data_IF_282219901306
#
_entry.id   IF_282219901306
#
_cell.length_a   1.000
_cell.length_b   1.000
_cell.length_c   1.000
_cell.angle_alpha   90.00
_cell.angle_beta   90.00
_cell.angle_gamma   90.00
#
_symmetry.space_group_name_H-M   'P 1'
#
loop_
_entity.id
_entity.type
_entity.pdbx_description
1 polymer ?
#
# COMPACT_ATOMS: atom_id res chain seq x y z
N UNK A 1 -47.28 -4.11 33.68
CA UNK A 1 -46.32 -2.59 32.97
C UNK A 1 -44.84 -3.33 32.19
N UNK A 2 -44.76 -2.37 31.24
CA UNK A 2 -43.61 -3.28 30.36
C UNK A 2 -43.01 -2.35 29.40
N UNK A 3 -41.86 -2.52 29.51
CA UNK A 3 -40.61 -1.12 28.83
C UNK A 3 -40.65 -1.43 27.52
N UNK A 4 -41.11 -0.05 26.52
CA UNK A 4 -40.75 -0.36 25.09
C UNK A 4 -39.32 -0.28 24.55
N UNK A 5 -38.96 -1.31 23.77
CA UNK A 5 -37.41 -1.46 22.97
C UNK A 5 -37.12 0.06 22.37
N UNK A 6 -38.36 1.01 21.74
CA UNK A 6 -38.19 1.85 20.74
C UNK A 6 -37.77 3.31 21.63
N UNK A 7 -38.81 3.41 22.52
CA UNK A 7 -38.65 4.55 23.26
C UNK A 7 -38.45 4.75 24.43
N UNK A 8 -37.99 3.61 24.65
CA UNK A 8 -37.88 3.27 26.56
C UNK A 8 -38.29 3.83 27.37
N UNK A 9 -39.67 4.19 27.30
CA UNK A 9 -40.91 4.48 28.37
C UNK A 9 -41.40 3.05 28.27
N UNK A 10 -41.92 2.85 30.34
CA UNK A 10 -42.32 1.87 30.79
C UNK A 10 -44.04 2.37 30.52
N UNK A 11 -44.82 1.36 29.98
CA UNK A 11 -46.37 1.15 29.82
C UNK A 11 -47.04 0.43 29.99
N UNK A 12 -48.11 0.41 30.48
CA UNK A 12 -49.58 -0.48 30.80
C UNK A 12 -49.70 -1.75 29.48
N UNK A 13 -49.37 -2.43 29.67
CA UNK A 13 -49.57 -3.61 28.79
C UNK A 13 -50.56 -3.94 27.51
N UNK A 14 -51.78 -3.02 28.24
CA UNK A 14 -52.34 -2.27 26.81
C UNK A 14 -52.10 -1.57 25.79
N UNK A 15 -51.11 -0.99 26.14
CA UNK A 15 -50.30 0.06 25.29
C UNK A 15 -49.22 -1.22 24.04
N UNK A 16 -49.34 -2.11 23.61
CA UNK A 16 -48.86 -3.31 23.41
C UNK A 16 -49.55 -4.26 22.81
N UNK A 17 -49.17 -4.41 21.32
CA UNK A 17 -49.99 -5.51 20.68
C UNK A 17 -49.72 -6.83 21.22
N UNK A 18 -50.54 -8.07 21.37
CA UNK A 18 -50.43 -9.14 21.79
C UNK A 18 -50.05 -10.08 20.96
N UNK A 19 -49.10 -10.86 21.31
CA UNK A 19 -48.11 -12.01 20.31
C UNK A 19 -47.69 -13.50 21.09
N UNK A 20 -48.39 -14.21 20.13
CA UNK A 20 -48.08 -15.50 21.41
C UNK A 20 -46.74 -16.30 21.18
N UNK A 21 -46.14 -15.86 20.34
CA UNK A 21 -44.67 -15.99 20.35
C UNK A 21 -43.48 -15.01 21.68
N UNK A 22 -44.15 -13.92 21.95
CA UNK A 22 -43.61 -13.48 23.31
C UNK A 22 -43.77 -13.96 24.09
N UNK A 23 -42.51 -14.45 25.11
CA UNK A 23 -42.41 -14.84 26.72
C UNK A 23 -44.04 -14.15 27.31
N UNK A 24 -43.97 -13.44 27.33
CA UNK A 24 -45.15 -12.44 28.23
C UNK A 24 -46.38 -12.01 27.41
N UNK A 25 -46.77 -12.53 25.99
CA UNK A 25 -47.29 -12.36 25.71
C UNK A 25 -48.06 -10.94 24.04
N UNK A 26 -46.81 -10.87 24.77
CA UNK A 26 -47.16 -8.69 24.20
C UNK A 26 -45.50 -8.54 23.35
N UNK A 27 -45.91 -7.66 22.38
CA UNK A 27 -44.66 -7.03 21.76
C UNK A 27 -44.34 -6.16 22.46
N UNK A 28 -42.84 -6.31 22.07
CA UNK A 28 -41.56 -5.48 23.07
C UNK A 28 -41.49 -3.90 22.52
N UNK A 29 -42.28 -3.58 21.54
CA UNK A 29 -42.59 -2.04 21.03
C UNK A 29 -44.08 -1.85 21.19
N UNK A 30 -44.47 -0.61 21.89
CA UNK A 30 -45.87 0.12 22.47
C UNK A 30 -46.64 0.36 20.19
N UNK A 31 -47.98 0.08 20.79
CA UNK A 31 -48.51 0.76 19.72
C UNK A 31 -48.23 2.21 19.00
N UNK A 32 -47.57 2.85 19.73
CA UNK A 32 -47.77 4.78 19.06
C UNK A 32 -45.98 4.28 18.59
N UNK A 33 -45.04 3.48 18.70
CA UNK A 33 -43.77 3.38 18.33
C UNK A 33 -43.69 2.55 17.17
N UNK A 34 -44.57 1.25 16.87
CA UNK A 34 -45.14 0.72 16.18
C UNK A 34 -46.09 1.68 14.96
N UNK A 35 -46.66 2.74 15.34
CA UNK A 35 -47.47 3.65 14.14
C UNK A 35 -46.37 4.34 13.66
N UNK A 36 -45.41 4.99 14.50
CA UNK A 36 -44.82 5.38 14.13
C UNK A 36 -43.39 5.15 12.89
N UNK A 37 -42.78 3.93 13.10
CA UNK A 37 -42.48 3.24 11.97
C UNK A 37 -42.90 2.73 10.69
N UNK A 38 -44.52 2.74 11.15
CA UNK A 38 -45.32 2.36 9.90
C UNK A 38 -45.33 3.64 8.89
N UNK A 39 -45.44 4.49 10.10
CA UNK A 39 -45.46 5.86 8.85
C UNK A 39 -44.91 6.12 7.93
N UNK A 40 -45.03 6.28 6.86
CA UNK A 40 -44.42 6.74 5.22
C UNK A 40 -44.44 7.93 5.33
N UNK A 41 -43.03 8.26 4.83
CA UNK A 41 -42.08 9.33 4.44
C UNK A 41 -42.32 9.35 2.89
N UNK A 42 -42.56 10.50 2.32
CA UNK A 42 -42.49 10.61 0.61
C UNK A 42 -40.97 11.13 0.69
N UNK A 43 -40.43 10.09 -0.14
CA UNK A 43 -39.29 10.47 -1.28
C UNK A 43 -39.17 10.97 -2.64
N UNK A 44 -38.44 11.24 -3.64
CA UNK A 44 -38.03 11.58 -4.53
C UNK A 44 -36.63 10.74 -5.16
N UNK A 45 -37.36 9.88 -6.23
CA UNK A 45 -36.13 9.11 -6.47
C UNK A 45 -35.33 9.69 -7.29
N UNK A 46 -33.72 9.77 -7.11
CA UNK A 46 -33.02 10.23 -7.79
C UNK A 46 -32.85 9.93 -9.40
N UNK A 47 -32.92 8.89 -9.91
CA UNK A 47 -33.25 7.98 -11.19
C UNK A 47 -34.04 8.26 -12.05
N UNK A 48 -35.02 8.62 -11.41
CA UNK A 48 -36.41 8.41 -12.41
C UNK A 48 -37.54 9.74 -11.94
N UNK A 49 -37.23 10.49 -10.87
CA UNK A 49 -37.68 12.06 -10.43
C UNK A 49 -39.11 11.55 -9.78
N UNK A 50 -39.16 10.07 -9.89
CA UNK A 50 -40.99 9.46 -9.59
C UNK A 50 -41.26 9.50 -7.91
N UNK A 51 -42.35 10.29 -7.27
CA UNK A 51 -42.57 10.29 -6.14
C UNK A 51 -42.50 8.88 -5.26
N UNK A 52 -42.37 8.59 -4.42
CA UNK A 52 -42.60 7.36 -4.06
C UNK A 52 -42.24 7.51 -2.02
N UNK A 53 -43.21 6.49 -1.21
CA UNK A 53 -43.32 6.32 -0.25
C UNK A 53 -42.46 5.42 0.27
N UNK A 54 -41.77 5.61 1.37
CA UNK A 54 -40.92 4.19 2.03
C UNK A 54 -41.11 4.92 3.54
N UNK A 55 -40.93 3.70 4.48
CA UNK A 55 -40.38 3.77 6.02
C UNK A 55 -39.36 4.73 6.05
N UNK A 56 -38.15 4.97 5.15
CA UNK A 56 -37.13 5.59 6.04
C UNK A 56 -37.17 5.99 4.92
N UNK A 57 -35.57 7.41 5.23
CA UNK A 57 -35.55 7.78 3.60
C UNK A 57 -34.48 7.21 2.68
N UNK A 58 -35.05 7.37 1.92
CA UNK A 58 -34.41 6.73 0.70
C UNK A 58 -34.27 7.35 -0.61
N UNK A 59 -33.34 6.95 -1.64
CA UNK A 59 -32.94 7.51 -2.99
C UNK A 59 -33.88 7.37 -3.93
N UNK A 60 -33.83 6.09 -3.79
CA UNK A 60 -34.50 5.12 -4.80
C UNK A 60 -35.21 4.39 -4.90
N UNK A 61 -36.86 4.67 -5.33
CA UNK A 61 -38.40 3.66 -5.29
C UNK A 61 -38.16 2.78 -6.01
N UNK A 62 -36.79 1.61 -6.41
CA UNK A 62 -37.20 0.29 -6.51
C UNK A 62 -35.38 -0.13 -6.96
N UNK A 63 -35.36 -1.33 -7.07
CA UNK A 63 -33.90 -2.14 -7.22
C UNK A 63 -33.46 -1.78 -8.58
N UNK A 64 -34.11 -1.78 -9.14
CA UNK A 64 -33.93 -1.14 -11.02
C UNK A 64 -33.42 0.26 -10.74
N UNK A 65 -33.68 1.22 -9.93
CA UNK A 65 -33.22 2.17 -10.32
C UNK A 65 -31.92 2.53 -9.09
N UNK A 66 -31.99 1.69 -7.89
CA UNK A 66 -30.47 1.69 -7.90
C UNK A 66 -30.03 1.33 -8.31
N UNK A 67 -29.87 0.19 -9.18
CA UNK A 67 -28.99 -0.28 -10.22
C UNK A 67 -28.31 0.44 -11.94
N UNK A 68 -29.63 1.24 -11.57
CA UNK A 68 -29.07 2.40 -12.49
C UNK A 68 -28.87 3.50 -12.52
N UNK A 69 -28.24 4.12 -10.93
CA UNK A 69 -27.69 4.82 -10.68
C UNK A 69 -26.39 4.98 -11.11
N UNK A 70 -25.58 4.00 -11.45
CA UNK A 70 -24.51 3.60 -12.10
C UNK A 70 -24.33 4.03 -13.73
N UNK A 71 -25.49 4.01 -14.13
CA UNK A 71 -25.33 4.88 -15.58
C UNK A 71 -25.22 6.58 -15.47
N UNK A 72 -25.74 7.11 -14.77
CA UNK A 72 -25.62 8.35 -14.20
C UNK A 72 -24.41 8.92 -13.82
N UNK A 73 -23.89 9.51 -14.82
CA UNK A 73 -22.37 10.27 -14.91
C UNK A 73 -22.75 11.62 -15.24
N UNK A 74 -21.43 11.92 -14.44
CA UNK A 74 -21.13 13.70 -14.72
C UNK A 74 -19.88 13.96 -14.98
N UNK A 75 -20.37 15.26 -15.79
CA UNK A 75 -18.56 15.86 -16.38
C UNK A 75 -17.94 16.07 -15.70
N UNK A 76 -16.43 15.90 -15.89
CA UNK A 76 -15.35 15.84 -15.07
C UNK A 76 -13.94 16.12 -16.47
N UNK A 77 -13.06 16.59 -15.71
CA UNK A 77 -11.78 17.01 -16.55
C UNK A 77 -10.59 15.93 -16.14
N UNK A 78 -10.13 15.07 -16.58
CA UNK A 78 -8.65 15.38 -16.96
C UNK A 78 -7.78 15.63 -16.02
N UNK A 79 -7.30 14.94 -14.98
CA UNK A 79 -5.81 15.62 -13.98
C UNK A 79 -5.16 16.02 -14.60
N UNK A 80 -4.82 15.44 -15.83
CA UNK A 80 -3.41 15.46 -16.30
C UNK A 80 -3.45 15.72 -17.89
N UNK A 81 -4.29 15.82 -18.81
CA UNK A 81 -4.15 16.16 -20.17
C UNK A 81 -5.03 17.07 -20.49
N UNK A 82 -6.16 17.34 -19.02
CA UNK A 82 -7.39 18.20 -19.36
C UNK A 82 -8.64 17.50 -19.99
N UNK A 83 -8.51 16.78 -20.99
CA UNK A 83 -9.75 16.07 -21.59
C UNK A 83 -11.44 15.66 -20.96
N UNK A 84 -12.23 16.02 -21.52
CA UNK A 84 -13.17 15.85 -20.78
C UNK A 84 -13.69 14.34 -20.61
N UNK A 85 -13.99 13.86 -19.62
CA UNK A 85 -14.58 12.88 -19.36
C UNK A 85 -16.03 12.79 -18.35
N UNK A 86 -16.61 11.41 -18.31
CA UNK A 86 -18.20 11.21 -17.69
C UNK A 86 -17.67 10.18 -16.71
N UNK A 87 -17.91 10.37 -15.16
CA UNK A 87 -17.65 9.53 -14.12
C UNK A 87 -19.35 9.63 -13.40
N UNK A 88 -19.19 8.29 -12.15
CA UNK A 88 -20.40 8.98 -11.71
C UNK A 88 -20.23 9.91 -10.41
N UNK A 89 -21.31 10.57 -9.87
CA UNK A 89 -20.90 11.13 -8.66
C UNK A 89 -20.61 10.89 -7.66
N UNK A 90 -20.68 9.27 -7.08
CA UNK A 90 -20.09 8.71 -6.28
C UNK A 90 -18.55 8.79 -6.61
N UNK A 91 -17.95 8.87 -7.58
CA UNK A 91 -16.63 8.35 -7.93
C UNK A 91 -15.53 9.67 -7.68
N UNK A 92 -16.42 11.05 -8.08
CA UNK A 92 -16.17 12.30 -7.99
C UNK A 92 -15.93 12.72 -7.15
N UNK A 93 -16.69 12.38 -5.65
CA UNK A 93 -16.77 12.91 -4.29
C UNK A 93 -15.64 12.14 -3.59
N UNK A 94 -15.57 10.71 -4.29
CA UNK A 94 -14.48 10.08 -3.44
C UNK A 94 -12.91 10.14 -3.66
N UNK A 95 -12.72 10.68 -5.10
CA UNK A 95 -11.34 10.52 -5.57
C UNK A 95 -11.27 12.28 -6.37
N UNK A 96 -9.87 12.87 -5.63
CA UNK A 96 -9.76 14.24 -6.03
C UNK A 96 -9.57 14.14 -7.47
N UNK A 97 -9.00 13.24 -8.18
CA UNK A 97 -8.49 12.81 -8.99
C UNK A 97 -9.10 12.36 -10.37
N UNK A 98 -9.03 12.43 -11.58
CA UNK A 98 -9.72 11.33 -12.63
C UNK A 98 -9.05 11.57 -14.01
N UNK A 99 -8.84 10.01 -14.71
CA UNK A 99 -8.01 10.06 -15.55
C UNK A 99 -8.78 9.67 -16.71
N UNK A 100 -8.68 10.30 -17.93
CA UNK A 100 -9.18 9.73 -19.26
C UNK A 100 -8.41 8.67 -19.92
N UNK A 101 -7.24 8.19 -19.41
CA UNK A 101 -6.73 6.43 -19.42
C UNK A 101 -5.85 6.37 -18.98
N UNK A 102 -5.25 4.98 -18.72
CA UNK A 102 -3.99 4.55 -17.98
C UNK A 102 -2.89 5.37 -18.58
N UNK A 103 -2.42 5.60 -19.28
CA UNK A 103 -1.72 6.46 -19.29
C UNK A 103 -1.33 7.93 -18.73
N UNK A 104 -2.68 8.59 -18.56
CA UNK A 104 -2.69 9.84 -17.84
C UNK A 104 -2.80 10.06 -16.29
N UNK A 105 -3.31 8.43 -16.31
CA UNK A 105 -3.39 7.71 -14.96
C UNK A 105 -2.11 7.55 -14.22
N UNK A 106 -0.95 6.91 -15.10
CA UNK A 106 0.43 6.71 -14.55
C UNK A 106 1.06 8.03 -14.36
N UNK A 107 1.11 8.90 -15.58
CA UNK A 107 1.75 10.55 -15.67
C UNK A 107 0.75 11.08 -14.38
N UNK A 108 -0.12 11.27 -14.23
CA UNK A 108 -1.01 11.78 -12.98
C UNK A 108 -0.35 10.98 -11.44
N UNK A 109 -0.06 9.41 -11.29
CA UNK A 109 0.82 8.76 -10.50
C UNK A 109 2.21 9.47 -10.24
N UNK A 110 2.87 9.34 -11.41
CA UNK A 110 4.76 9.90 -11.33
C UNK A 110 4.36 11.70 -11.07
N UNK A 111 2.99 12.36 -11.18
CA UNK A 111 3.16 13.76 -11.41
C UNK A 111 2.88 13.68 -9.73
N UNK A 112 2.00 13.32 -8.88
CA UNK A 112 1.05 13.54 -7.57
C UNK A 112 1.75 12.85 -6.40
N UNK A 113 2.36 11.59 -6.85
CA UNK A 113 2.59 10.33 -5.85
C UNK A 113 4.18 10.38 -5.74
N UNK A 114 5.02 10.72 -6.67
CA UNK A 114 6.26 9.95 -7.06
C UNK A 114 7.59 11.50 -6.61
N UNK A 115 8.59 10.79 -6.17
CA UNK A 115 9.56 11.83 -5.83
C UNK A 115 8.99 11.95 -4.71
N UNK A 116 9.26 14.01 -4.74
CA UNK A 116 9.28 14.40 -3.25
C UNK A 116 7.55 14.45 -2.53
N UNK A 117 6.73 14.27 -3.76
CA UNK A 117 5.44 14.15 -3.17
C UNK A 117 5.31 12.29 -2.33
N UNK A 118 5.90 11.66 -2.42
CA UNK A 118 5.41 10.72 -1.69
C UNK A 118 5.96 10.37 -0.67
N UNK A 119 4.99 9.84 0.57
CA UNK A 119 4.90 10.36 1.88
C UNK A 119 6.33 9.55 2.47
N UNK A 120 6.84 8.45 1.72
CA UNK A 120 7.81 8.06 2.39
C UNK A 120 9.43 8.72 1.96
N UNK A 121 8.90 10.05 1.31
CA UNK A 121 10.28 10.46 0.50
C UNK A 121 11.03 11.34 1.42
N UNK A 122 12.62 10.95 1.81
CA UNK A 122 13.46 11.71 2.51
C UNK A 122 13.89 12.88 1.93
N UNK A 123 14.15 13.74 2.28
CA UNK A 123 14.92 14.82 1.66
C UNK A 123 16.10 15.04 2.00
N UNK A 124 16.58 14.29 3.39
CA UNK A 124 17.91 13.92 3.30
C UNK A 124 18.76 12.75 2.53
N UNK A 125 18.42 11.87 1.79
CA UNK A 125 19.16 11.01 1.22
C UNK A 125 19.73 11.79 -0.19
N UNK A 126 20.55 11.17 -0.26
CA UNK A 126 21.87 11.79 -0.90
C UNK A 126 20.90 10.88 -2.40
N UNK A 127 21.26 11.72 -3.49
CA UNK A 127 21.11 10.95 -5.34
C UNK A 127 21.77 9.50 -5.10
N UNK A 128 22.72 9.16 -4.42
CA UNK A 128 23.56 7.99 -4.99
C UNK A 128 22.66 7.00 -3.89
N UNK A 129 22.22 7.86 -3.16
CA UNK A 129 21.14 6.41 -2.38
C UNK A 129 19.95 6.28 -3.18
N UNK A 130 19.55 7.16 -3.50
CA UNK A 130 18.25 7.12 -3.75
C UNK A 130 18.70 6.19 -5.70
N UNK A 131 19.66 6.12 -6.10
CA UNK A 131 20.36 5.17 -7.06
C UNK A 131 20.29 4.09 -6.53
N UNK A 132 21.04 3.88 -5.20
CA UNK A 132 21.26 2.54 -4.74
C UNK A 132 19.50 1.82 -4.64
N UNK A 133 18.85 2.21 -4.41
CA UNK A 133 17.68 1.77 -3.88
C UNK A 133 16.86 1.67 -5.26
N UNK A 134 16.74 2.20 -6.63
CA UNK A 134 16.52 2.37 -7.61
C UNK A 134 16.35 0.87 -8.84
N UNK A 135 17.27 0.18 -7.91
CA UNK A 135 17.09 -1.13 -8.74
C UNK A 135 17.39 -0.93 -9.94
N UNK A 136 18.23 -0.24 -10.76
CA UNK A 136 18.61 -0.53 -12.07
C UNK A 136 19.03 -1.27 -12.55
N UNK A 137 18.67 -1.53 -14.22
CA UNK A 137 19.29 -2.73 -14.15
C UNK A 137 20.32 -3.31 -14.48
N UNK A 138 21.43 -2.09 -14.74
CA UNK A 138 22.98 -2.22 -14.85
C UNK A 138 23.43 -2.88 -13.15
N UNK A 139 22.73 -2.49 -12.48
CA UNK A 139 23.32 -2.88 -11.17
C UNK A 139 22.97 -4.64 -11.19
N UNK A 140 22.10 -4.90 -11.72
CA UNK A 140 21.80 -6.07 -11.57
C UNK A 140 22.17 -6.98 -12.09
N UNK A 141 22.81 -6.54 -13.52
CA UNK A 141 23.35 -7.17 -14.16
C UNK A 141 25.05 -7.33 -13.78
N UNK A 142 24.88 -5.93 -13.04
CA UNK A 142 26.66 -6.00 -12.60
C UNK A 142 26.80 -7.15 -11.42
N UNK A 143 26.18 -7.20 -10.77
CA UNK A 143 25.64 -7.92 -9.23
C UNK A 143 25.97 -9.67 -9.74
N UNK A 144 25.23 -9.69 -10.60
CA UNK A 144 24.83 -11.05 -11.39
C UNK A 144 26.45 -11.41 -11.82
N UNK A 145 26.92 -11.10 -12.94
CA UNK A 145 28.25 -10.88 -13.27
C UNK A 145 29.39 -11.27 -12.33
N UNK A 146 29.43 -10.43 -11.02
CA UNK A 146 30.11 -10.53 -10.01
C UNK A 146 30.21 -12.22 -9.64
N UNK A 147 28.41 -12.53 -8.92
CA UNK A 147 28.21 -13.42 -8.91
C UNK A 147 29.37 -14.70 -9.91
N UNK A 148 28.62 -14.59 -10.69
CA UNK A 148 29.23 -15.79 -11.79
C UNK A 148 30.75 -15.72 -11.89
N UNK A 149 31.51 -14.59 -12.35
CA UNK A 149 33.01 -15.15 -11.99
C UNK A 149 33.51 -15.83 -10.91
N UNK A 150 32.63 -15.31 -9.20
CA UNK A 150 33.09 -15.67 -8.31
C UNK A 150 31.94 -17.16 -8.11
N UNK A 151 31.87 -17.94 -9.10
CA UNK A 151 31.36 -18.99 -9.08
C UNK A 151 30.15 -19.38 -8.13
N UNK A 152 29.30 -18.00 -7.63
CA UNK A 152 28.01 -18.02 -6.26
C UNK A 152 28.76 -18.67 -5.42
N UNK A 153 30.08 -18.20 -4.71
CA UNK A 153 30.54 -18.90 -3.70
C UNK A 153 31.66 -17.24 -3.14
N UNK A 154 31.02 -17.53 -1.73
CA UNK A 154 31.89 -16.04 -0.74
C UNK A 154 33.44 -16.29 -0.80
N UNK A 155 33.96 -15.13 -1.60
CA UNK A 155 35.36 -14.86 -1.71
C UNK A 155 36.30 -15.00 -0.13
N UNK A 156 35.59 -15.02 0.71
CA UNK A 156 36.02 -15.25 2.19
C UNK A 156 36.09 -16.42 3.33
N UNK A 157 35.15 -17.20 2.91
CA UNK A 157 35.08 -18.08 3.58
C UNK A 157 34.58 -19.50 2.73
N UNK A 158 34.73 -19.50 1.30
CA UNK A 158 33.97 -20.48 0.32
C UNK A 158 32.48 -21.00 0.62
N UNK A 159 31.89 -20.52 1.59
CA UNK A 159 30.56 -20.84 1.41
C UNK A 159 29.30 -20.17 0.22
N UNK A 160 28.80 -21.07 -0.19
CA UNK A 160 27.76 -21.11 -1.29
C UNK A 160 26.45 -20.95 -1.07
N UNK A 161 25.67 -20.93 -0.06
CA UNK A 161 24.29 -21.75 0.01
C UNK A 161 23.46 -20.09 -0.32
N UNK A 162 22.81 -20.90 -0.94
CA UNK A 162 21.43 -19.94 -1.95
C UNK A 162 20.81 -19.32 -1.30
N UNK A 163 20.74 -17.56 -1.81
CA UNK A 163 20.41 -16.42 -0.94
C UNK A 163 20.91 -15.97 0.27
N UNK A 164 22.25 -16.08 0.18
CA UNK A 164 23.06 -15.79 1.03
C UNK A 164 23.94 -14.81 0.95
N UNK A 165 24.44 -14.27 -0.75
CA UNK A 165 25.79 -14.05 -0.90
C UNK A 165 24.80 -12.11 -1.39
N UNK A 166 26.00 -11.02 -1.22
CA UNK A 166 25.79 -10.25 -1.24
C UNK A 166 27.13 -9.65 -2.63
N UNK A 167 27.08 -8.81 -2.82
CA UNK A 167 27.83 -7.54 -4.12
C UNK A 167 28.63 -7.25 -3.66
N UNK A 168 29.88 -7.11 -2.62
CA UNK A 168 29.87 -6.10 -1.76
C UNK A 168 31.75 -5.24 -3.22
N UNK A 169 31.17 -3.64 -2.94
CA UNK A 169 31.93 -2.67 -3.67
C UNK A 169 33.33 -2.81 -3.07
N UNK A 170 34.45 -3.19 -3.62
CA UNK A 170 35.73 -3.17 -3.30
C UNK A 170 36.23 -1.31 -3.00
N UNK A 171 35.83 -0.44 -3.88
CA UNK A 171 36.38 0.94 -3.45
C UNK A 171 34.64 1.07 -3.98
N UNK A 172 34.56 2.29 -2.42
CA UNK A 172 33.33 2.33 -2.15
C UNK A 172 32.67 2.84 -2.72
N UNK A 173 30.93 2.38 -3.26
CA UNK A 173 30.52 2.84 -3.77
C UNK A 173 30.41 4.44 -3.98
N UNK A 174 30.03 5.55 -3.13
CA UNK A 174 29.76 7.01 -2.97
C UNK A 174 30.91 7.95 -4.17
N UNK A 175 32.21 7.39 -3.38
CA UNK A 175 33.23 8.15 -4.52
C UNK A 175 33.90 7.63 -5.53
N UNK A 176 33.61 6.57 -6.26
CA UNK A 176 33.65 6.09 -7.09
C UNK A 176 32.99 4.98 -7.74
N UNK A 177 32.02 6.68 -8.43
CA UNK A 177 31.15 6.60 -9.57
C UNK A 177 31.24 5.54 -10.96
N UNK A 178 32.30 5.83 -11.34
CA UNK A 178 32.96 4.94 -13.03
C UNK A 178 33.40 4.11 -12.43
N UNK A 179 33.68 3.44 -10.94
CA UNK A 179 33.96 1.66 -10.56
C UNK A 179 32.60 0.87 -10.09
N UNK A 180 31.58 1.71 -10.18
CA UNK A 180 29.73 1.12 -9.16
C UNK A 180 29.57 -0.14 -10.20
N UNK A 181 29.43 -0.23 -11.46
CA UNK A 181 29.62 -1.68 -12.14
C UNK A 181 30.50 -2.17 -12.48
N UNK A 182 31.49 -1.53 -12.59
CA UNK A 182 33.31 -2.31 -12.95
C UNK A 182 32.76 -3.86 -12.04
N UNK A 183 32.77 -4.94 -13.00
CA UNK A 183 32.75 -6.13 -12.29
C UNK A 183 34.22 -6.36 -11.27
N UNK A 184 35.55 -5.88 -11.64
CA UNK A 184 36.94 -6.42 -11.10
C UNK A 184 36.23 -5.35 -9.77
N UNK A 185 35.31 -4.30 -9.54
CA UNK A 185 35.22 -3.42 -8.23
C UNK A 185 33.83 -4.14 -7.05
N UNK A 186 33.81 -5.20 -7.72
CA UNK A 186 33.24 -6.40 -7.28
C UNK A 186 33.47 -7.78 -6.62
N UNK A 187 33.07 -7.82 -4.97
CA UNK A 187 33.55 -9.41 -5.11
C UNK A 187 32.20 -10.04 -4.05
N UNK A 188 32.50 -10.65 -4.09
CA UNK A 188 31.10 -11.84 -3.74
C UNK A 188 31.37 -12.61 -2.22
N UNK A 189 30.65 -11.76 -1.44
CA UNK A 189 30.48 -12.53 0.40
C UNK A 189 29.36 -12.72 0.41
N UNK A 190 29.36 -13.65 1.77
CA UNK A 190 28.28 -14.13 2.79
C UNK A 190 27.80 -13.19 3.21
N UNK A 191 26.45 -12.94 3.90
CA UNK A 191 25.80 -11.93 4.66
C UNK A 191 26.59 -11.68 6.10
N UNK A 192 27.38 -12.83 6.95
CA UNK A 192 27.95 -12.78 7.30
C UNK A 192 29.68 -12.06 7.16
N UNK A 193 30.08 -12.54 6.34
CA UNK A 193 31.48 -11.73 6.04
C UNK A 193 31.32 -10.85 6.04
N UNK A 194 29.96 -10.21 5.07
CA UNK A 194 29.89 -8.56 4.63
C UNK A 194 29.62 -8.30 5.66
N UNK A 195 28.86 -8.63 6.87
CA UNK A 195 28.49 -7.91 8.27
C UNK A 195 29.82 -7.35 8.67
N UNK A 196 30.28 -8.55 8.89
CA UNK A 196 31.57 -8.63 9.34
C UNK A 196 32.89 -7.40 9.20
N UNK A 197 32.91 -7.21 7.77
CA UNK A 197 33.96 -6.53 6.80
C UNK A 197 33.31 -5.12 7.55
N UNK A 198 31.82 -4.85 7.22
CA UNK A 198 31.41 -3.39 7.51
C UNK A 198 31.24 -3.06 9.25
N UNK A 199 31.55 -4.34 10.20
CA UNK A 199 31.63 -3.84 11.27
C UNK A 199 33.33 -3.42 11.58
N UNK A 200 33.97 -3.99 11.33
CA UNK A 200 35.47 -3.83 11.07
C UNK A 200 35.48 -2.19 10.60
N UNK A 201 35.15 -2.03 9.20
CA UNK A 201 35.98 -0.85 8.55
C UNK A 201 34.48 0.19 8.66
N UNK A 202 33.41 0.21 8.79
CA UNK A 202 32.25 1.01 8.48
C UNK A 202 31.56 0.88 6.87
N UNK A 203 30.97 1.13 6.86
CA UNK A 203 29.89 1.68 5.63
C UNK A 203 30.81 2.70 4.65
N UNK A 204 31.37 3.11 5.10
CA UNK A 204 32.04 4.35 4.01
C UNK A 204 33.27 4.22 3.87
N UNK A 205 33.82 5.33 2.91
CA UNK A 205 35.44 4.86 2.71
C UNK A 205 36.17 3.54 2.38
N UNK A 206 34.87 2.54 2.14
CA UNK A 206 35.81 1.09 1.78
C UNK A 206 36.77 1.48 0.69
N UNK A 207 37.92 0.67 0.62
CA UNK A 207 39.33 0.68 -0.20
C UNK A 207 39.37 -0.92 -0.21
N UNK A 208 40.46 -1.31 -1.27
CA UNK A 208 41.11 -2.81 -1.84
C UNK A 208 42.16 -2.88 -0.33
N UNK A 209 42.83 -2.28 0.29
CA UNK A 209 43.32 -2.46 1.32
C UNK A 209 43.32 -3.39 2.61
N UNK A 210 41.94 -2.32 2.44
CA UNK A 210 40.96 -2.92 3.88
C UNK A 210 40.58 -4.27 3.78
N UNK A 211 40.27 -4.91 2.09
CA UNK A 211 39.74 -6.05 2.13
C UNK A 211 40.84 -7.23 2.20
N UNK A 212 41.91 -6.23 1.73
CA UNK A 212 43.09 -7.23 1.71
C UNK A 212 43.80 -7.72 3.29
N UNK A 213 43.57 -6.73 4.02
CA UNK A 213 43.81 -6.95 5.35
C UNK A 213 42.58 -8.17 5.80
N UNK A 214 41.65 -7.61 5.73
CA UNK A 214 40.55 -8.57 6.12
C UNK A 214 40.75 -9.72 5.74
N UNK A 215 41.38 -9.96 4.13
CA UNK A 215 41.60 -11.76 3.67
C UNK A 215 42.86 -12.27 4.69
N UNK A 216 43.90 -11.27 5.34
CA UNK A 216 45.03 -11.95 5.45
C UNK A 216 44.51 -12.07 7.53
N UNK A 217 43.99 -11.36 8.11
CA UNK A 217 43.48 -11.30 9.34
C UNK A 217 42.46 -13.11 9.48
N UNK A 218 42.14 -13.17 8.72
CA UNK A 218 41.11 -14.48 8.57
C UNK A 218 42.42 -15.46 8.24
N UNK A 219 42.80 -15.34 6.90
CA UNK A 219 43.90 -16.64 6.73
C UNK A 219 44.29 -16.97 8.11
N UNK A 220 45.58 -16.07 8.80
CA UNK A 220 45.77 -15.78 9.41
C UNK A 220 44.95 -16.78 10.92
N UNK A 221 43.64 -16.00 11.03
CA UNK A 221 43.03 -16.97 12.38
C UNK A 221 42.30 -18.14 12.26
N UNK A 222 42.28 -18.53 10.66
CA UNK A 222 42.22 -20.10 10.40
C UNK A 222 43.64 -20.99 10.46
N UNK A 223 44.66 -20.43 10.35
CA UNK A 223 45.71 -21.30 10.46
C UNK A 223 46.52 -21.63 12.12
N UNK A 224 46.08 -20.52 12.94
CA UNK A 224 46.20 -20.32 14.29
C UNK A 224 45.19 -21.61 14.92
N UNK A 225 44.23 -21.46 14.33
CA UNK A 225 42.74 -22.92 15.00
C UNK A 225 42.92 -23.79 14.39
N UNK A 226 43.62 -24.24 13.70
CA UNK A 226 44.39 -25.80 13.13
C UNK A 226 44.92 -26.72 14.23
#
# INVERSE_FOLDING_TARGET
MKKCTDCGVIKPYSEFHKEKKAKDGFRNQCKECTKIRKSKIKNVCIVCGKEFNSTVESRYCSRKCQGADSEIKVKANCSVCGKEIYRIPAMIKRHKRHYCSEECKNAGFSKYYSGENAYWYDAGKSEQDRIIGRKVPSYFRWRRLVYERDNYTCKICSCNLSGNLNAHHIMNYSEHEGLRTDINNGITMCKECHKNFHDTYGYKNNNAIQLVEFLINKYVNTEVNK
#
